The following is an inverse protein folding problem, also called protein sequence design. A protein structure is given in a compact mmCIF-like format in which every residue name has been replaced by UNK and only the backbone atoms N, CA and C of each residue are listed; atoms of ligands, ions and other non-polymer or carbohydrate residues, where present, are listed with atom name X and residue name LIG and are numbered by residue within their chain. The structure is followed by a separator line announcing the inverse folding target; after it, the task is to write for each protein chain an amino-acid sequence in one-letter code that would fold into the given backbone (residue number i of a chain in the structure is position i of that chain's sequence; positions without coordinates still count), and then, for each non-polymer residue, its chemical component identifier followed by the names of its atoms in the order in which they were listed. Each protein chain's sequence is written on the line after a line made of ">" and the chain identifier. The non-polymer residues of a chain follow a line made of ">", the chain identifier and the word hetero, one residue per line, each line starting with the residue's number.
data_IF_632678757579
#
_entry.id   IF_632678757579
#
_cell.length_a   1.000
_cell.length_b   1.000
_cell.length_c   1.000
_cell.angle_alpha   90.00
_cell.angle_beta   90.00
_cell.angle_gamma   90.00
#
_symmetry.space_group_name_H-M   'P 1'
#
loop_
_entity.id
_entity.type
_entity.pdbx_description
1 polymer ?
#
# COMPACT_ATOMS: atom_id res chain seq x y z
N UNK A 1 -12.67 21.92 11.75
CA UNK A 1 -14.31 22.07 11.77
C UNK A 1 -14.35 20.95 12.31
N UNK A 2 -15.75 20.94 13.28
CA UNK A 2 -15.78 19.24 14.23
C UNK A 2 -16.25 18.28 12.76
N UNK A 3 -15.44 17.38 13.52
CA UNK A 3 -15.20 15.64 12.58
C UNK A 3 -16.78 15.33 13.45
N UNK A 4 -18.12 15.70 12.39
CA UNK A 4 -18.99 14.43 12.50
C UNK A 4 -18.76 13.51 12.57
N UNK A 5 -18.28 12.81 13.81
CA UNK A 5 -18.15 11.19 14.05
C UNK A 5 -19.53 10.52 13.27
N UNK A 6 -19.34 9.28 12.75
CA UNK A 6 -20.52 8.62 12.46
C UNK A 6 -21.67 8.41 13.39
N UNK A 7 -22.76 8.94 13.42
CA UNK A 7 -23.16 8.39 14.81
C UNK A 7 -24.00 7.12 14.24
N UNK A 8 -23.58 6.53 13.37
CA UNK A 8 -23.83 5.03 13.34
C UNK A 8 -22.71 3.71 14.13
N UNK A 9 -21.78 4.08 14.36
CA UNK A 9 -20.95 3.21 15.34
C UNK A 9 -21.48 3.62 16.68
N UNK A 10 -22.44 2.78 16.97
CA UNK A 10 -23.23 2.66 18.56
C UNK A 10 -23.20 1.54 18.96
N UNK A 11 -23.75 1.48 20.03
CA UNK A 11 -23.86 0.20 21.36
C UNK A 11 -24.44 -0.67 20.75
N UNK A 12 -25.95 -0.26 20.16
CA UNK A 12 -26.22 -1.37 19.41
C UNK A 12 -25.80 -1.90 18.53
N UNK A 13 -25.27 -1.46 16.99
CA UNK A 13 -24.63 -1.65 16.16
C UNK A 13 -23.45 -2.77 16.47
N UNK A 14 -22.72 -2.04 17.29
CA UNK A 14 -21.58 -3.27 17.74
C UNK A 14 -22.02 -4.46 18.87
N UNK A 15 -22.97 -4.27 19.70
CA UNK A 15 -23.60 -5.55 19.67
C UNK A 15 -23.59 -6.04 19.19
N UNK A 16 -25.00 -5.97 17.93
CA UNK A 16 -24.75 -6.39 16.87
C UNK A 16 -23.95 -7.50 16.32
N UNK A 17 -23.27 -6.45 15.58
CA UNK A 17 -21.55 -7.09 14.81
C UNK A 17 -21.00 -8.12 16.14
N UNK A 18 -20.67 -7.97 17.22
CA UNK A 18 -20.04 -9.06 18.39
C UNK A 18 -20.56 -10.09 18.47
N UNK A 19 -21.99 -10.27 18.71
CA UNK A 19 -22.79 -11.07 18.85
C UNK A 19 -22.96 -12.29 17.14
N UNK A 20 -22.37 -11.48 16.44
CA UNK A 20 -22.25 -12.15 15.25
C UNK A 20 -21.25 -13.01 14.95
N UNK A 21 -19.78 -12.09 14.93
CA UNK A 21 -18.30 -12.86 14.85
C UNK A 21 -18.65 -13.61 16.18
N UNK A 22 -18.45 -13.79 17.34
CA UNK A 22 -18.71 -14.55 18.24
C UNK A 22 -19.51 -15.60 18.30
N UNK A 23 -20.40 -15.48 17.43
CA UNK A 23 -21.76 -16.44 17.70
C UNK A 23 -22.00 -16.67 19.16
N UNK A 24 -22.15 -15.43 20.37
CA UNK A 24 -22.52 -15.43 21.46
C UNK A 24 -23.93 -14.01 21.75
N UNK A 25 -25.19 -14.54 21.81
CA UNK A 25 -26.16 -13.67 22.24
C UNK A 25 -25.79 -13.30 23.21
N UNK A 26 -25.35 -13.58 24.59
CA UNK A 26 -24.84 -13.08 26.09
C UNK A 26 -24.29 -11.96 26.02
N UNK A 27 -23.67 -11.55 25.06
CA UNK A 27 -22.35 -10.61 24.95
C UNK A 27 -23.28 -8.68 25.17
N UNK A 28 -23.14 -8.34 25.84
CA UNK A 28 -23.60 -6.85 26.05
C UNK A 28 -22.73 -5.95 26.18
N UNK A 29 -22.98 -5.00 25.16
CA UNK A 29 -21.77 -4.15 25.53
C UNK A 29 -22.09 -2.80 26.61
N UNK A 30 -21.05 -2.61 26.63
CA UNK A 30 -21.26 -1.29 28.27
C UNK A 30 -20.76 -0.02 27.57
N UNK A 31 -19.62 -0.18 27.07
CA UNK A 31 -19.37 1.11 26.59
C UNK A 31 -18.05 1.17 25.53
N UNK A 32 -18.39 2.04 24.77
CA UNK A 32 -17.35 2.18 23.15
C UNK A 32 -16.56 3.53 23.53
N UNK A 33 -15.52 3.48 22.99
CA UNK A 33 -14.62 4.81 22.39
C UNK A 33 -13.74 4.69 21.58
N UNK A 34 -14.05 5.86 20.31
CA UNK A 34 -13.78 5.97 19.47
C UNK A 34 -12.70 6.83 19.45
N UNK A 35 -11.51 6.54 18.55
CA UNK A 35 -10.45 7.62 18.63
C UNK A 35 -9.75 7.47 17.03
N UNK A 36 -10.24 8.60 16.03
CA UNK A 36 -8.94 8.84 15.01
C UNK A 36 -7.65 8.50 14.93
N UNK A 37 -6.71 7.50 14.04
CA UNK A 37 -6.01 7.40 13.84
C UNK A 37 -5.24 7.66 12.79
N UNK A 38 -6.42 8.38 11.66
CA UNK A 38 -5.24 9.20 10.78
C UNK A 38 -4.97 10.44 10.74
N UNK A 39 -3.59 10.80 10.89
CA UNK A 39 -2.93 11.92 10.75
C UNK A 39 -3.05 12.36 9.30
N UNK A 40 -2.93 13.40 9.46
CA UNK A 40 -2.18 13.95 7.59
C UNK A 40 -0.96 13.27 7.15
N UNK A 41 -1.11 12.82 5.77
CA UNK A 41 0.24 12.02 5.59
C UNK A 41 0.30 10.98 5.55
N UNK A 42 -0.29 10.27 6.74
CA UNK A 42 -0.16 8.38 7.68
C UNK A 42 -1.23 7.73 6.07
N UNK A 43 -2.41 7.94 6.36
CA UNK A 43 -3.28 7.09 5.20
C UNK A 43 -3.88 8.76 3.95
N UNK A 44 -4.25 8.16 3.01
CA UNK A 44 -4.84 9.32 1.63
C UNK A 44 -6.20 8.37 1.08
N UNK A 45 -6.66 7.48 1.75
CA UNK A 45 -7.44 6.74 1.08
C UNK A 45 -8.57 6.13 2.47
N UNK A 46 -9.13 6.97 3.15
CA UNK A 46 -9.69 6.39 4.17
C UNK A 46 -10.34 7.38 5.36
N UNK A 47 -10.91 7.15 6.32
CA UNK A 47 -11.03 7.49 7.58
C UNK A 47 -10.56 6.40 8.32
N UNK A 48 -9.02 6.37 9.17
CA UNK A 48 -9.44 4.79 10.23
C UNK A 48 -9.59 5.25 11.88
N UNK A 49 -10.39 4.62 12.11
CA UNK A 49 -10.97 5.15 13.73
C UNK A 49 -10.80 3.72 14.47
N UNK A 50 -9.87 3.79 15.69
CA UNK A 50 -9.69 3.07 16.25
C UNK A 50 -11.14 2.78 17.55
N UNK A 51 -11.46 1.33 17.29
CA UNK A 51 -12.71 1.39 18.38
C UNK A 51 -12.17 0.53 19.31
N UNK A 52 -12.08 0.78 20.53
CA UNK A 52 -12.21 0.25 22.12
C UNK A 52 -13.70 -0.61 22.32
N UNK A 53 -14.21 -1.80 22.95
CA UNK A 53 -15.02 -1.74 22.93
C UNK A 53 -15.02 -2.77 24.54
N UNK A 54 -15.76 -2.07 25.08
CA UNK A 54 -16.21 -3.01 26.96
C UNK A 54 -17.25 -3.28 26.95
N UNK A 55 -16.95 -4.84 27.18
CA UNK A 55 -18.53 -5.75 26.87
C UNK A 55 -18.61 -6.84 27.90
N UNK A 56 -19.84 -7.18 28.53
CA UNK A 56 -19.64 -8.72 29.21
C UNK A 56 -20.63 -9.83 28.62
N UNK A 57 -20.00 -10.64 28.79
CA UNK A 57 -20.84 -12.49 28.60
C UNK A 57 -20.96 -13.14 29.38
N UNK A 58 -21.77 -13.99 29.26
CA UNK A 58 -21.79 -15.22 29.72
C UNK A 58 -20.48 -16.35 29.82
N UNK A 59 -20.16 -16.36 30.47
CA UNK A 59 -18.77 -17.77 30.77
C UNK A 59 -19.40 -18.55 31.92
N UNK A 60 -19.69 -19.65 31.46
CA UNK A 60 -20.00 -20.78 32.49
C UNK A 60 -21.20 -20.27 33.60
N UNK A 61 -20.95 -19.68 34.33
CA UNK A 61 -21.75 -19.63 35.73
C UNK A 61 -22.09 -18.18 36.00
N UNK A 62 -20.60 -17.54 35.45
CA UNK A 62 -20.58 -16.37 35.09
C UNK A 62 -20.58 -15.04 34.23
N UNK A 63 -20.44 -13.85 35.16
CA UNK A 63 -20.61 -12.89 34.03
C UNK A 63 -18.73 -12.67 33.80
N UNK A 64 -18.44 -12.67 32.92
CA UNK A 64 -17.04 -11.93 32.73
C UNK A 64 -16.75 -10.53 31.53
N UNK A 65 -16.22 -9.77 32.11
CA UNK A 65 -16.04 -8.25 31.50
C UNK A 65 -14.97 -8.26 30.81
N UNK A 66 -14.84 -8.08 29.68
CA UNK A 66 -13.53 -8.09 28.50
C UNK A 66 -14.01 -6.48 27.44
N UNK A 67 -12.64 -6.41 27.24
CA UNK A 67 -12.10 -5.44 26.00
C UNK A 67 -11.30 -5.80 25.14
N UNK A 68 -12.03 -5.27 23.91
CA UNK A 68 -11.42 -5.44 22.71
C UNK A 68 -11.06 -4.33 21.70
N UNK A 69 -10.29 -4.36 20.80
CA UNK A 69 -9.81 -3.19 19.91
C UNK A 69 -9.84 -3.50 18.50
N UNK A 70 -10.71 -2.83 17.58
CA UNK A 70 -10.96 -2.86 16.54
C UNK A 70 -10.26 -1.58 15.45
N UNK A 71 -10.16 -1.61 14.31
CA UNK A 71 -10.05 -0.19 13.07
C UNK A 71 -11.03 -0.51 12.53
N UNK A 72 -12.16 0.59 12.46
CA UNK A 72 -12.93 0.98 11.13
C UNK A 72 -12.55 1.63 10.44
N UNK A 73 -12.19 1.54 8.91
CA UNK A 73 -12.24 1.78 7.94
C UNK A 73 -13.48 1.94 7.35
N UNK A 74 -13.51 3.66 7.41
CA UNK A 74 -14.87 4.34 6.65
C UNK A 74 -14.64 5.43 5.47
N UNK A 75 -15.81 5.18 4.87
CA UNK A 75 -15.71 6.06 3.43
C UNK A 75 -15.70 7.59 3.67
N UNK A 76 -14.79 8.53 3.77
CA UNK A 76 -15.36 10.00 4.23
C UNK A 76 -16.37 10.64 3.65
N UNK A 77 -17.68 11.22 4.41
CA UNK A 77 -18.61 11.76 3.11
C UNK A 77 -18.43 13.29 2.81
N UNK A 78 -17.22 13.17 2.30
CA UNK A 78 -16.97 14.50 1.28
C UNK A 78 -16.70 14.01 -0.20
N UNK A 79 -17.74 14.77 -0.97
CA UNK A 79 -18.55 14.69 -2.46
C UNK A 79 -17.03 14.18 -3.27
N UNK A 80 -16.05 14.97 -3.36
CA UNK A 80 -14.88 14.74 -3.53
C UNK A 80 -14.70 12.97 -4.01
N UNK A 81 -14.42 13.07 -2.60
CA UNK A 81 -13.43 11.46 -2.06
C UNK A 81 -14.27 10.85 -2.51
N UNK A 82 -15.89 10.65 -2.78
CA UNK A 82 -16.76 9.90 -3.06
C UNK A 82 -16.87 9.28 -4.74
N UNK A 83 -16.51 10.44 -5.27
CA UNK A 83 -16.28 10.90 -6.84
C UNK A 83 -14.93 9.94 -6.89
N UNK A 84 -14.12 10.09 -6.32
CA UNK A 84 -12.55 9.05 -6.51
C UNK A 84 -12.83 8.02 -5.98
N UNK A 85 -13.51 7.67 -4.89
CA UNK A 85 -13.46 6.58 -4.78
C UNK A 85 -14.57 5.85 -5.55
N UNK A 86 -15.59 6.02 -5.89
CA UNK A 86 -16.53 5.63 -6.98
C UNK A 86 -16.22 5.75 -8.33
N UNK A 87 -15.03 6.47 -8.92
CA UNK A 87 -14.53 6.16 -10.55
C UNK A 87 -13.53 5.36 -10.48
N UNK A 88 -13.00 5.19 -8.98
CA UNK A 88 -11.29 4.52 -9.34
C UNK A 88 -11.63 2.76 -9.02
N UNK A 89 -13.09 2.55 -8.19
CA UNK A 89 -13.32 1.67 -7.26
C UNK A 89 -12.08 1.27 -6.33
N UNK A 90 -11.67 2.23 -5.82
CA UNK A 90 -10.63 1.82 -4.45
C UNK A 90 -11.26 0.50 -2.96
N UNK A 91 -12.36 2.04 -2.84
CA UNK A 91 -13.12 0.42 -1.98
C UNK A 91 -13.50 -0.63 -2.24
N UNK A 92 -14.47 -0.65 -3.54
CA UNK A 92 -14.68 -1.90 -3.74
C UNK A 92 -13.84 -3.37 -4.10
N UNK A 93 -12.05 -2.47 -4.77
CA UNK A 93 -11.07 -3.72 -4.37
C UNK A 93 -10.64 -3.97 -3.14
N UNK A 94 -10.86 -3.22 -2.14
CA UNK A 94 -10.11 -3.50 -0.88
C UNK A 94 -11.35 -4.08 -0.02
N UNK A 95 -12.41 -4.18 -0.10
CA UNK A 95 -13.74 -4.75 0.55
C UNK A 95 -13.96 -6.23 -0.43
N UNK A 96 -13.22 -6.48 -1.31
CA UNK A 96 -13.51 -7.81 -2.04
C UNK A 96 -11.97 -8.59 -1.45
N UNK A 97 -10.86 -7.77 -1.69
CA UNK A 97 -9.54 -8.61 -0.70
C UNK A 97 -9.77 -8.33 0.54
N UNK A 98 -10.82 -8.27 1.11
CA UNK A 98 -10.73 -8.25 2.71
C UNK A 98 -11.78 -9.74 3.23
N UNK A 99 -12.58 -9.18 2.47
CA UNK A 99 -13.57 -10.45 2.33
C UNK A 99 -13.54 -11.70 1.72
N UNK A 100 -12.73 -11.43 0.90
CA UNK A 100 -12.61 -12.49 -0.09
C UNK A 100 -11.00 -13.46 -0.62
N UNK A 101 -10.83 -12.49 -0.85
CA UNK A 101 -8.86 -13.04 -1.30
C UNK A 101 -8.61 -13.26 -0.25
N UNK A 102 -7.84 -11.91 0.37
CA UNK A 102 -6.93 -12.38 1.44
C UNK A 102 -7.67 -13.37 2.33
N UNK A 103 -8.76 -14.00 2.68
CA UNK A 103 -9.10 -14.76 3.74
C UNK A 103 -8.85 -16.24 2.81
N UNK A 104 -8.85 -16.36 1.37
CA UNK A 104 -8.70 -17.42 0.59
C UNK A 104 -6.87 -17.31 0.64
N UNK A 105 -5.92 -16.92 0.62
CA UNK A 105 -4.71 -16.45 0.62
C UNK A 105 -4.14 -16.79 2.13
N UNK A 106 -4.95 -16.71 3.16
CA UNK A 106 -4.59 -15.99 4.26
C UNK A 106 -4.62 -17.88 5.09
N UNK A 107 -6.07 -18.20 4.25
CA UNK A 107 -5.98 -19.94 4.84
C UNK A 107 -5.07 -20.95 4.17
N UNK A 108 -4.48 -20.75 2.89
CA UNK A 108 -3.75 -21.26 2.18
C UNK A 108 -2.30 -21.28 3.04
N UNK A 109 -1.92 -20.06 3.37
CA UNK A 109 -0.47 -20.01 3.93
C UNK A 109 -0.73 -20.76 5.19
N UNK A 110 -1.85 -20.56 6.33
CA UNK A 110 -1.91 -21.56 7.78
C UNK A 110 -2.09 -22.81 7.38
N UNK A 111 -2.25 -23.61 6.19
CA UNK A 111 -1.83 -24.89 6.40
C UNK A 111 -0.92 -25.09 6.27
N UNK A 112 0.21 -24.39 5.90
CA UNK A 112 1.72 -24.54 5.39
C UNK A 112 2.61 -24.56 6.72
N UNK A 113 1.49 -24.17 7.66
CA UNK A 113 2.48 -22.93 9.11
C UNK A 113 3.25 -21.56 8.44
N UNK A 114 2.47 -20.96 7.58
CA UNK A 114 2.93 -19.41 7.51
C UNK A 114 2.29 -18.77 7.86
N UNK A 115 2.97 -17.49 8.28
CA UNK A 115 1.89 -16.66 8.91
C UNK A 115 1.19 -15.83 7.94
N UNK A 116 -0.11 -15.36 8.53
CA UNK A 116 -0.69 -14.31 7.49
C UNK A 116 -0.48 -13.46 6.86
N UNK A 117 -0.84 -12.33 5.81
CA UNK A 117 -0.78 -11.55 5.16
C UNK A 117 -1.15 -10.24 5.65
N UNK A 118 -2.04 -10.50 6.30
CA UNK A 118 -3.33 -9.34 6.07
C UNK A 118 -4.23 -9.45 7.80
N UNK A 119 -4.42 -8.28 8.70
CA UNK A 119 -5.23 -8.93 9.75
C UNK A 119 -6.83 -8.94 9.10
N UNK A 120 -7.23 -9.86 9.77
CA UNK A 120 -8.14 -10.02 9.61
C UNK A 120 -9.71 -9.04 9.47
N UNK A 121 -10.24 -8.97 7.93
CA UNK A 121 -12.02 -8.36 8.37
C UNK A 121 -12.61 -9.19 9.25
N UNK A 122 -13.35 -8.46 10.04
CA UNK A 122 -14.49 -9.31 10.71
C UNK A 122 -16.09 -9.06 10.10
N UNK A 123 -15.95 -7.66 10.06
CA UNK A 123 -17.58 -7.35 9.50
C UNK A 123 -17.24 -6.10 8.07
N UNK A 124 -17.84 -6.13 6.82
CA UNK A 124 -17.59 -5.22 5.91
C UNK A 124 -19.48 -5.41 5.61
N UNK A 125 -19.32 -3.83 5.23
CA UNK A 125 -20.72 -3.25 4.55
C UNK A 125 -20.50 -2.57 3.25
N UNK A 126 -20.59 -2.68 2.53
CA UNK A 126 -21.18 -2.51 0.67
C UNK A 126 -22.04 -1.39 0.80
N UNK A 127 -23.38 -1.39 0.99
CA UNK A 127 -24.19 -0.59 1.14
C UNK A 127 -24.14 0.58 2.35
N UNK A 128 -24.44 2.38 1.54
CA UNK A 128 -23.93 3.14 2.29
C UNK A 128 -24.50 3.07 3.95
N UNK A 129 -24.12 3.75 4.92
CA UNK A 129 -22.66 4.11 4.95
C UNK A 129 -21.40 3.03 4.87
N UNK A 130 -20.28 3.03 4.26
CA UNK A 130 -19.80 1.96 3.59
C UNK A 130 -18.62 1.61 4.14
N UNK A 131 -18.14 0.66 4.99
CA UNK A 131 -17.41 0.62 5.87
C UNK A 131 -16.69 -1.19 6.29
N UNK A 132 -15.65 -0.97 7.07
CA UNK A 132 -14.72 -1.97 7.20
C UNK A 132 -14.68 -1.98 8.82
N UNK A 133 -15.01 -3.28 9.55
CA UNK A 133 -14.30 -3.35 10.91
C UNK A 133 -13.27 -4.72 10.45
N UNK A 134 -12.20 -4.18 11.21
CA UNK A 134 -10.80 -4.84 11.00
C UNK A 134 -10.36 -5.44 12.27
N UNK A 135 -9.45 -6.73 12.32
CA UNK A 135 -9.06 -6.79 13.49
C UNK A 135 -7.73 -5.95 14.11
N UNK A 136 -7.68 -4.93 15.02
CA UNK A 136 -6.32 -4.29 15.80
C UNK A 136 -5.09 -5.12 16.28
N UNK A 137 -4.11 -5.00 14.83
CA UNK A 137 -2.57 -5.67 15.37
C UNK A 137 -2.19 -4.72 16.17
N UNK A 138 -2.17 -3.96 17.21
CA UNK A 138 -1.45 -3.20 17.99
C UNK A 138 -1.45 -4.27 19.24
N UNK A 139 -2.38 -4.72 19.84
CA UNK A 139 -2.49 -5.74 20.81
C UNK A 139 -1.14 -7.06 20.55
N UNK A 140 -1.17 -7.42 19.43
CA UNK A 140 -0.04 -8.38 18.84
C UNK A 140 1.50 -7.91 18.78
N UNK A 141 1.41 -6.79 19.26
CA UNK A 141 2.76 -5.96 19.31
C UNK A 141 3.35 -5.70 17.74
N UNK A 142 2.45 -5.18 17.03
CA UNK A 142 2.48 -4.89 15.78
C UNK A 142 2.61 -3.42 15.54
N UNK A 143 3.42 -2.57 14.82
CA UNK A 143 3.86 -1.25 14.32
C UNK A 143 4.18 -1.09 13.54
N UNK A 144 3.84 0.51 12.92
CA UNK A 144 4.50 1.18 11.86
C UNK A 144 5.42 1.31 11.99
N UNK A 145 6.64 1.15 10.68
CA UNK A 145 8.02 1.96 10.99
C UNK A 145 8.35 3.14 10.52
N UNK A 146 9.35 4.03 11.15
CA UNK A 146 9.66 5.37 10.57
C UNK A 146 9.62 5.36 9.26
N UNK A 147 8.84 6.25 8.26
CA UNK A 147 8.68 6.17 7.41
C UNK A 147 10.04 7.85 6.88
N UNK A 148 10.26 8.01 7.88
CA UNK A 148 11.13 9.39 7.42
C UNK A 148 12.70 9.28 7.35
N UNK A 149 12.98 8.10 8.40
CA UNK A 149 14.03 7.46 8.12
C UNK A 149 14.24 6.18 7.09
N UNK A 150 13.80 5.83 6.57
CA UNK A 150 13.10 4.35 5.68
C UNK A 150 13.44 3.24 6.46
N UNK A 151 13.41 2.33 5.89
CA UNK A 151 13.62 0.76 6.25
C UNK A 151 15.11 0.89 6.11
N UNK A 152 15.54 0.14 7.30
CA UNK A 152 16.82 -0.33 7.29
C UNK A 152 16.91 -2.48 6.71
N UNK A 153 17.79 -2.74 6.57
CA UNK A 153 18.37 -3.75 5.84
C UNK A 153 17.27 -4.97 6.87
N UNK A 154 16.92 -5.14 7.51
CA UNK A 154 16.14 -6.32 8.12
C UNK A 154 14.73 -5.66 8.05
N UNK A 155 14.17 -5.15 7.95
CA UNK A 155 13.04 -4.82 7.58
C UNK A 155 12.89 -4.68 5.98
N UNK A 156 13.86 -4.11 5.31
CA UNK A 156 13.54 -4.30 4.33
C UNK A 156 13.66 -6.10 3.51
N UNK A 157 14.44 -6.89 4.36
CA UNK A 157 14.47 -8.07 4.12
C UNK A 157 13.07 -9.22 4.05
N UNK A 158 12.45 -8.60 5.47
CA UNK A 158 11.69 -8.91 5.70
C UNK A 158 10.34 -8.74 4.79
N UNK A 159 9.91 -7.40 4.61
CA UNK A 159 9.14 -6.46 3.39
C UNK A 159 9.57 -7.45 2.07
N UNK A 160 10.74 -7.82 1.80
CA UNK A 160 10.61 -8.66 0.46
C UNK A 160 10.25 -10.01 0.17
N UNK A 161 10.25 -10.56 1.50
CA UNK A 161 10.02 -11.62 1.85
C UNK A 161 8.74 -12.21 1.88
N UNK A 162 7.97 -10.87 2.70
CA UNK A 162 6.93 -11.01 3.01
C UNK A 162 5.73 -10.84 1.31
N UNK A 163 6.24 -9.76 0.58
CA UNK A 163 5.86 -9.38 -0.97
C UNK A 163 6.25 -10.63 -1.50
N UNK A 164 7.28 -11.45 -1.74
CA UNK A 164 7.58 -12.80 -2.54
C UNK A 164 6.29 -13.64 -1.92
N UNK A 165 5.79 -13.87 -0.90
CA UNK A 165 5.34 -14.90 -0.13
C UNK A 165 3.68 -14.21 -0.64
N UNK A 166 3.16 -13.36 -0.46
CA UNK A 166 1.81 -12.76 -1.16
C UNK A 166 1.90 -13.11 -2.56
N UNK A 167 3.06 -12.73 -3.54
CA UNK A 167 2.97 -13.39 -4.73
C UNK A 167 2.61 -14.49 -5.26
N UNK A 168 3.57 -15.19 -4.18
CA UNK A 168 3.25 -16.59 -4.69
C UNK A 168 2.36 -17.23 -4.41
N UNK A 169 1.42 -16.69 -3.13
CA UNK A 169 0.18 -17.08 -2.89
C UNK A 169 -0.77 -17.02 -3.72
N UNK A 170 -1.23 -15.56 -4.55
CA UNK A 170 -1.57 -14.95 -5.11
C UNK A 170 -1.76 -15.85 -6.60
N UNK A 171 -0.75 -16.56 -7.02
CA UNK A 171 -0.48 -17.65 -7.89
C UNK A 171 -1.22 -18.80 -7.73
N UNK A 172 -0.84 -19.01 -6.78
CA UNK A 172 -1.59 -20.21 -6.01
C UNK A 172 -3.02 -20.05 -5.90
N UNK A 173 -3.63 -19.48 -5.28
CA UNK A 173 -5.04 -19.04 -5.03
C UNK A 173 -5.58 -18.88 -6.52
N UNK A 174 -5.09 -18.33 -7.47
CA UNK A 174 -6.07 -18.25 -8.93
C UNK A 174 -5.52 -19.58 -9.63
N UNK A 175 -4.51 -20.59 -9.54
CA UNK A 175 -4.93 -21.69 -10.38
C UNK A 175 -5.74 -22.82 -9.52
N UNK A 176 -6.37 -22.63 -8.08
CA UNK A 176 -7.07 -23.13 -7.43
C UNK A 176 -8.63 -22.81 -7.48
N UNK A 177 -8.14 -21.35 -7.56
CA UNK A 177 -9.74 -20.72 -7.63
C UNK A 177 -9.76 -19.52 -8.77
N UNK A 178 -9.73 -20.13 -10.14
CA UNK A 178 -9.99 -19.34 -11.64
C UNK A 178 -10.62 -17.84 -11.30
N UNK A 179 -9.95 -16.95 -11.81
CA UNK A 179 -10.70 -15.40 -11.65
C UNK A 179 -10.65 -14.64 -10.25
N UNK A 180 -10.54 -15.21 -9.68
CA UNK A 180 -10.12 -14.68 -7.65
C UNK A 180 -9.11 -13.49 -8.24
N UNK A 181 -8.16 -13.66 -8.57
CA UNK A 181 -6.44 -12.47 -8.64
C UNK A 181 -6.88 -11.84 -9.81
N UNK A 182 -7.48 -12.40 -10.97
CA UNK A 182 -7.17 -11.62 -12.22
C UNK A 182 -8.37 -11.07 -12.39
N UNK A 183 -9.44 -10.59 -11.72
CA UNK A 183 -10.42 -9.86 -11.73
C UNK A 183 -9.99 -8.31 -10.89
N UNK A 184 -8.89 -8.02 -10.85
CA UNK A 184 -8.36 -7.09 -10.50
C UNK A 184 -7.13 -6.35 -11.07
N UNK A 185 -8.14 -5.28 -11.79
CA UNK A 185 -7.54 -4.89 -13.18
C UNK A 185 -7.06 -3.01 -12.64
N UNK A 186 -7.68 -2.66 -11.35
CA UNK A 186 -7.52 -0.89 -11.29
C UNK A 186 -6.27 -0.49 -10.23
N UNK A 187 -5.07 -0.36 -10.47
CA UNK A 187 -4.39 -0.07 -9.69
C UNK A 187 -4.14 1.50 -10.03
N UNK A 188 -2.65 1.73 -10.01
CA UNK A 188 -2.26 3.08 -10.06
C UNK A 188 -2.14 3.40 -10.99
N UNK A 189 -1.69 2.70 -11.96
CA UNK A 189 -1.77 2.74 -13.78
C UNK A 189 -2.54 1.82 -14.35
N UNK A 190 -3.88 2.08 -14.78
CA UNK A 190 -4.48 1.31 -15.65
C UNK A 190 -5.60 1.98 -16.91
N UNK A 191 -5.81 1.40 -17.97
CA UNK A 191 -6.62 1.82 -18.77
C UNK A 191 -8.34 2.56 -18.62
N UNK A 192 -8.73 3.37 -19.17
CA UNK A 192 -9.81 4.61 -18.67
C UNK A 192 -9.64 4.66 -17.38
N UNK A 193 -8.34 5.30 -16.47
CA UNK A 193 -8.52 5.74 -15.47
C UNK A 193 -8.83 7.63 -15.27
N UNK A 194 -9.29 7.62 -14.43
CA UNK A 194 -9.48 9.23 -14.06
C UNK A 194 -8.57 10.32 -14.38
N UNK A 195 -9.09 11.74 -14.76
CA UNK A 195 -8.35 12.42 -15.23
C UNK A 195 -7.30 12.94 -13.80
N UNK A 196 -7.36 13.17 -13.24
CA UNK A 196 -7.07 13.40 -12.15
C UNK A 196 -5.54 12.69 -11.79
N UNK A 197 -5.48 11.69 -12.05
CA UNK A 197 -4.18 10.53 -12.03
C UNK A 197 -3.63 10.51 -13.33
N UNK A 198 -3.69 11.18 -14.10
CA UNK A 198 -3.06 11.98 -15.38
C UNK A 198 -2.06 13.11 -14.71
N UNK A 199 -3.24 14.23 -14.30
CA UNK A 199 -3.03 15.06 -13.51
C UNK A 199 -1.89 14.92 -12.42
N UNK A 200 -2.08 14.25 -11.75
CA UNK A 200 -1.19 14.10 -10.52
C UNK A 200 0.32 13.66 -10.75
N UNK A 201 0.36 12.75 -11.67
CA UNK A 201 1.46 11.83 -12.54
C UNK A 201 2.35 13.11 -13.17
N UNK A 202 1.25 13.79 -14.16
CA UNK A 202 2.33 14.27 -15.46
C UNK A 202 2.38 16.23 -14.60
N UNK A 203 1.76 16.88 -13.91
CA UNK A 203 2.00 18.08 -13.10
C UNK A 203 3.08 17.73 -11.78
N UNK A 204 3.01 16.69 -10.90
CA UNK A 204 3.82 16.29 -10.50
C UNK A 204 5.58 16.14 -10.93
N UNK A 205 5.45 15.34 -12.06
CA UNK A 205 6.53 15.19 -12.53
C UNK A 205 7.48 16.93 -13.41
N UNK A 206 6.26 17.65 -13.62
CA UNK A 206 6.80 18.93 -14.23
C UNK A 206 7.26 19.85 -12.88
N UNK A 207 6.46 19.34 -11.70
CA UNK A 207 6.70 20.55 -10.91
C UNK A 207 8.27 20.36 -9.88
N UNK A 208 8.43 19.08 -10.27
CA UNK A 208 9.23 18.74 -9.55
C UNK A 208 10.98 19.02 -10.77
N UNK A 209 10.65 18.66 -11.57
CA UNK A 209 10.93 19.68 -13.15
C UNK A 209 11.75 20.96 -12.88
N UNK A 210 10.81 22.03 -12.74
CA UNK A 210 10.52 23.70 -12.49
C UNK A 210 11.84 23.46 -11.32
N UNK A 211 11.18 22.86 -9.82
CA UNK A 211 11.84 22.68 -8.47
C UNK A 211 13.49 22.78 -9.15
N UNK A 212 13.66 21.54 -9.27
CA UNK A 212 15.53 21.06 -9.59
C UNK A 212 15.99 22.26 -10.71
N UNK A 213 15.18 23.09 -11.26
CA UNK A 213 16.12 24.02 -12.01
C UNK A 213 16.75 25.03 -11.30
N UNK A 214 16.23 24.64 -10.35
CA UNK A 214 17.23 25.50 -9.24
C UNK A 214 18.07 25.27 -8.74
N UNK A 215 18.38 23.61 -8.66
CA UNK A 215 19.21 23.23 -7.69
C UNK A 215 21.01 22.99 -8.68
N UNK A 216 21.63 23.90 -8.00
CA UNK A 216 23.16 23.73 -8.24
C UNK A 216 23.89 22.63 -8.76
N UNK A 217 23.26 21.96 -8.15
CA UNK A 217 24.10 20.15 -7.78
C UNK A 217 23.41 19.48 -9.56
N UNK A 218 22.28 19.74 -10.23
CA UNK A 218 21.39 19.12 -10.32
C UNK A 218 22.17 19.97 -12.06
N UNK A 219 22.17 19.03 -13.48
CA UNK A 219 22.83 19.45 -14.92
C UNK A 219 21.39 20.33 -15.35
N UNK A 220 21.26 21.14 -16.12
CA UNK A 220 20.12 21.82 -16.46
C UNK A 220 19.13 21.25 -17.06
N UNK A 221 20.43 19.95 -18.17
CA UNK A 221 19.83 19.25 -19.03
C UNK A 221 18.61 18.63 -18.57
N UNK A 222 19.03 17.78 -17.62
CA UNK A 222 17.97 16.91 -16.71
C UNK A 222 16.55 17.74 -16.11
N UNK A 223 16.75 18.86 -15.91
CA UNK A 223 15.26 20.12 -15.73
C UNK A 223 14.40 19.82 -17.20
N UNK A 224 15.18 19.86 -18.50
CA UNK A 224 14.77 20.01 -19.51
C UNK A 224 13.84 19.37 -20.25
N UNK A 225 14.78 17.78 -19.49
CA UNK A 225 14.54 16.32 -20.33
C UNK A 225 12.79 16.05 -19.15
N UNK A 226 13.40 16.54 -18.36
CA UNK A 226 11.54 16.40 -17.21
C UNK A 226 10.83 16.98 -17.93
N UNK A 227 10.66 18.18 -18.06
CA UNK A 227 9.62 19.11 -18.28
C UNK A 227 9.05 18.61 -19.81
N UNK A 228 9.84 18.13 -20.55
CA UNK A 228 9.48 17.10 -21.52
C UNK A 228 8.79 15.83 -21.26
N UNK A 229 9.51 15.60 -20.33
CA UNK A 229 8.80 13.94 -19.62
C UNK A 229 7.57 13.98 -19.59
N UNK A 230 7.41 15.38 -18.75
CA UNK A 230 6.15 15.57 -17.44
C UNK A 230 4.58 15.39 -18.31
N UNK A 231 4.66 15.87 -20.02
CA UNK A 231 3.59 15.69 -21.08
C UNK A 231 3.40 14.43 -21.27
N UNK A 232 3.91 12.98 -20.89
CA UNK A 232 3.91 12.09 -21.51
C UNK A 232 4.38 10.80 -20.10
N UNK A 233 4.67 11.60 -19.11
CA UNK A 233 5.21 10.37 -17.42
C UNK A 233 4.14 9.62 -17.06
N UNK A 234 2.33 9.89 -17.38
CA UNK A 234 1.60 8.81 -16.83
C UNK A 234 1.27 7.89 -18.15
N UNK A 235 1.54 8.43 -19.42
CA UNK A 235 1.19 7.61 -20.26
C UNK A 235 2.28 6.67 -20.21
N UNK A 236 3.80 7.36 -19.86
CA UNK A 236 4.91 5.89 -19.91
C UNK A 236 4.93 5.19 -18.37
N UNK A 237 4.31 5.46 -17.78
CA UNK A 237 3.72 4.28 -16.54
C UNK A 237 2.74 3.18 -16.60
N UNK A 238 1.61 3.89 -17.51
CA UNK A 238 0.88 2.70 -17.81
C UNK A 238 1.51 1.96 -18.65
N UNK A 239 2.30 2.25 -19.76
CA UNK A 239 3.35 1.48 -20.49
C UNK A 239 3.86 0.27 -19.60
N UNK A 240 4.28 1.12 -18.76
CA UNK A 240 5.22 -0.02 -18.08
C UNK A 240 4.35 -0.77 -17.21
N UNK A 241 3.57 -0.44 -16.15
CA UNK A 241 2.79 -1.09 -15.52
C UNK A 241 1.67 -2.45 -16.23
N UNK A 242 1.65 -2.36 -17.45
CA UNK A 242 0.83 -3.07 -18.64
C UNK A 242 1.01 -4.42 -18.19
N UNK A 243 -0.07 -5.26 -18.27
CA UNK A 243 0.03 -6.77 -18.07
C UNK A 243 0.13 -7.12 -19.31
N UNK A 244 1.17 -8.30 -19.16
CA UNK A 244 1.16 -8.83 -20.48
C UNK A 244 0.65 -10.52 -20.08
N UNK A 245 0.07 -11.19 -21.28
CA UNK A 245 -0.29 -12.84 -21.05
C UNK A 245 0.86 -13.67 -21.38
N UNK A 246 1.88 -13.79 -21.44
CA UNK A 246 2.98 -14.38 -21.71
C UNK A 246 4.04 -13.97 -20.23
N UNK A 247 3.61 -13.01 -19.15
CA UNK A 247 4.58 -12.45 -18.61
C UNK A 247 4.27 -13.17 -17.48
N UNK A 248 5.43 -13.68 -16.15
CA UNK A 248 5.00 -14.28 -15.23
C UNK A 248 3.94 -13.09 -14.43
N UNK A 249 2.57 -13.39 -13.84
CA UNK A 249 1.45 -12.33 -13.34
C UNK A 249 1.15 -13.02 -12.23
N UNK A 250 1.27 -11.90 -10.83
CA UNK A 250 0.81 -11.94 -10.07
C UNK A 250 -0.12 -10.78 -8.93
N UNK A 251 -1.03 -10.97 -8.41
CA UNK A 251 -1.67 -10.10 -7.63
C UNK A 251 -0.78 -9.20 -6.77
N UNK A 252 -0.58 -7.98 -7.11
CA UNK A 252 0.23 -6.87 -6.88
C UNK A 252 -0.38 -6.35 -5.41
N UNK A 253 0.02 -5.61 -4.61
CA UNK A 253 -0.97 -5.09 -3.14
C UNK A 253 -1.23 -3.52 -3.91
N UNK A 254 0.04 -3.38 -4.97
CA UNK A 254 -0.42 -1.88 -5.73
C UNK A 254 0.06 -0.81 -5.11
N UNK A 255 0.57 -0.73 -3.76
CA UNK A 255 0.71 -0.13 -3.02
C UNK A 255 2.21 -0.01 -1.63
N UNK A 256 3.00 -0.86 -2.27
CA UNK A 256 3.85 -1.19 -0.97
C UNK A 256 4.83 0.05 -0.55
N UNK A 257 4.36 0.68 0.21
CA UNK A 257 5.28 1.63 1.27
C UNK A 257 5.27 1.55 2.74
N UNK A 258 6.15 2.17 3.07
CA UNK A 258 6.16 1.92 4.80
C UNK A 258 5.23 2.05 5.69
N UNK A 259 4.20 2.89 5.20
CA UNK A 259 3.21 2.78 6.04
C UNK A 259 2.54 1.74 5.81
N UNK A 260 2.04 1.14 4.82
CA UNK A 260 1.69 0.19 4.95
C UNK A 260 1.78 -1.56 5.34
N UNK A 261 2.65 -1.24 6.26
CA UNK A 261 3.35 -2.11 6.41
C UNK A 261 4.00 -2.33 7.41
N UNK A 262 3.41 -3.53 9.04
CA UNK A 262 3.55 -3.08 10.27
C UNK A 262 4.25 -4.09 10.11
N UNK A 263 5.28 -4.09 11.54
CA UNK A 263 6.45 -5.00 11.87
C UNK A 263 6.15 -5.59 13.32
N UNK A 264 6.56 -6.84 13.93
CA UNK A 264 6.78 -7.08 15.22
C UNK A 264 7.88 -7.33 15.50
N UNK A 265 8.33 -7.04 16.62
CA UNK A 265 9.95 -6.92 17.10
C UNK A 265 9.68 -7.74 18.08
N UNK A 266 11.37 -9.04 17.97
CA UNK A 266 11.53 -9.13 19.21
C UNK A 266 12.06 -9.03 20.23
N UNK A 267 12.33 -9.77 21.09
CA UNK A 267 13.01 -8.94 22.84
C UNK A 267 14.41 -8.40 22.54
N UNK A 268 14.73 -8.80 21.37
CA UNK A 268 16.19 -7.76 20.77
C UNK A 268 16.19 -6.23 20.35
N UNK A 269 14.40 -6.20 20.13
CA UNK A 269 14.45 -5.04 18.90
C UNK A 269 14.51 -5.00 17.98
N UNK A 270 14.70 -6.73 17.06
CA UNK A 270 14.42 -6.80 16.06
C UNK A 270 13.45 -7.00 15.15
N UNK A 271 13.24 -6.44 14.02
CA UNK A 271 12.04 -7.05 13.44
C UNK A 271 11.79 -8.43 13.14
N UNK A 272 11.08 -9.13 13.29
CA UNK A 272 10.93 -10.68 13.05
C UNK A 272 9.64 -10.87 12.27
N UNK A 273 8.23 -10.13 12.46
CA UNK A 273 7.42 -10.49 11.45
C UNK A 273 6.94 -9.15 10.53
N UNK A 274 6.20 -8.93 9.62
CA UNK A 274 5.71 -8.38 8.86
C UNK A 274 4.35 -8.62 8.13
N UNK A 275 3.35 -8.12 8.32
CA UNK A 275 2.15 -7.92 7.44
C UNK A 275 1.66 -6.99 7.12
N UNK A 276 0.81 -6.81 5.84
CA UNK A 276 0.43 -5.69 4.98
C UNK A 276 -0.66 -5.22 5.56
N UNK A 277 -0.57 -4.35 5.22
CA UNK A 277 -2.82 -3.07 5.47
C UNK A 277 -2.71 -2.13 4.21
N UNK A 278 -4.02 -1.25 4.06
CA UNK A 278 -4.33 -0.74 3.11
C UNK A 278 -4.31 -1.73 1.78
N UNK A 279 -5.49 -2.14 0.99
CA UNK A 279 -5.03 -3.57 -0.11
C UNK A 279 -5.95 -2.84 -1.07
N UNK A 280 -6.26 -1.25 -0.88
CA UNK A 280 -7.02 -0.93 -1.95
C UNK A 280 -6.70 -0.19 -3.41
N UNK A 281 -5.24 -0.69 -3.70
CA UNK A 281 -4.50 -0.44 -5.09
C UNK A 281 -4.48 -1.87 -5.79
N UNK A 282 -4.57 -2.72 -5.10
CA UNK A 282 -4.43 -4.35 -5.14
C UNK A 282 -4.71 -4.75 -7.01
N UNK A 283 -3.61 -5.30 -8.12
CA UNK A 283 -3.70 -5.48 -9.25
C UNK A 283 -3.13 -6.38 -9.53
N UNK A 284 -3.97 -7.29 -10.78
CA UNK A 284 -3.08 -8.73 -11.31
C UNK A 284 -2.25 -7.90 -12.31
N UNK A 285 -0.92 -8.37 -12.73
CA UNK A 285 0.47 -7.85 -13.06
C UNK A 285 1.33 -8.59 -12.97
N UNK A 286 2.23 -7.54 -13.38
CA UNK A 286 3.97 -8.25 -13.32
C UNK A 286 4.49 -7.56 -11.96
N UNK A 287 5.04 -8.57 -10.93
CA UNK A 287 5.31 -8.08 -9.73
C UNK A 287 6.83 -6.98 -9.75
N UNK A 288 7.04 -6.39 -10.63
CA UNK A 288 7.70 -5.35 -11.04
C UNK A 288 6.89 -3.97 -10.16
N UNK A 289 5.41 -4.32 -10.16
CA UNK A 289 4.41 -2.99 -9.90
C UNK A 289 5.33 -2.65 -8.40
N UNK A 290 5.30 -3.87 -7.63
CA UNK A 290 5.32 -3.75 -6.47
C UNK A 290 6.72 -3.46 -6.00
N UNK A 291 7.56 -4.32 -6.59
CA UNK A 291 9.22 -4.33 -6.47
C UNK A 291 9.58 -3.16 -6.71
N UNK A 292 9.23 -1.98 -7.68
CA UNK A 292 9.87 -0.93 -7.72
C UNK A 292 9.07 -0.06 -7.21
N UNK A 293 7.85 0.08 -6.96
CA UNK A 293 7.01 0.70 -5.49
C UNK A 293 8.14 0.74 -4.05
N UNK A 294 8.09 0.02 -3.77
CA UNK A 294 8.91 -0.38 -2.66
C UNK A 294 10.09 0.18 -2.68
N UNK A 295 11.30 -0.27 -3.58
CA UNK A 295 12.67 0.21 -3.90
C UNK A 295 12.39 1.74 -3.65
N UNK A 296 11.66 2.40 -4.95
CA UNK A 296 11.62 3.83 -4.78
C UNK A 296 10.98 4.84 -3.65
N UNK A 297 10.28 3.92 -2.77
CA UNK A 297 9.80 4.77 -1.53
C UNK A 297 10.36 4.18 -0.08
N UNK A 298 10.67 3.15 -0.03
CA UNK A 298 10.75 2.37 1.22
C UNK A 298 12.44 2.25 1.65
N UNK A 299 13.70 1.68 1.24
CA UNK A 299 14.10 1.59 2.01
C UNK A 299 15.26 2.92 2.17
N UNK A 300 15.75 2.87 3.33
CA UNK A 300 16.62 4.19 3.68
C UNK A 300 17.96 4.11 2.34
N UNK A 301 18.48 5.24 2.32
CA UNK A 301 19.35 5.38 1.19
C UNK A 301 20.62 5.12 1.28
N UNK A 302 20.98 4.07 2.47
CA UNK A 302 21.89 3.16 2.29
C UNK A 302 22.07 2.04 1.94
N UNK A 303 20.39 1.35 2.43
CA UNK A 303 20.03 0.16 2.20
C UNK A 303 19.44 0.35 0.32
N UNK A 304 18.98 1.38 -0.07
CA UNK A 304 18.61 1.64 -1.64
C UNK A 304 20.23 1.16 -2.60
N UNK A 305 21.21 2.03 -2.03
CA UNK A 305 22.27 2.03 -2.67
C UNK A 305 23.44 0.80 -2.68
N UNK A 306 23.15 0.03 -1.55
CA UNK A 306 23.86 -1.15 -1.53
C UNK A 306 23.77 -2.32 -1.47
N UNK A 307 22.23 -2.72 -0.88
CA UNK A 307 21.82 -3.82 -0.88
C UNK A 307 20.33 -4.26 -1.78
N UNK A 308 20.18 -3.62 -2.97
CA UNK A 308 19.17 -3.57 -4.07
C UNK A 308 19.47 -4.89 -4.37
N UNK A 309 20.69 -5.72 -5.09
CA UNK A 309 20.64 -7.00 -5.36
C UNK A 309 20.24 -8.09 -4.24
N UNK A 310 20.68 -8.34 -2.96
CA UNK A 310 20.44 -9.00 -1.83
C UNK A 310 18.94 -8.75 -1.68
N UNK A 311 18.22 -8.03 -1.82
CA UNK A 311 16.40 -7.62 -1.61
C UNK A 311 16.04 -8.19 -2.57
N UNK A 312 16.28 -8.51 -3.77
CA UNK A 312 16.41 -9.08 -5.09
C UNK A 312 16.38 -10.38 -4.76
N UNK A 313 17.29 -10.82 -4.72
CA UNK A 313 17.80 -12.55 -4.27
C UNK A 313 16.62 -13.01 -3.07
N UNK A 314 16.52 -12.17 -1.84
CA UNK A 314 15.53 -12.60 -1.31
C UNK A 314 13.91 -12.61 -1.93
N UNK A 315 13.54 -11.84 -2.09
CA UNK A 315 12.41 -11.81 -2.87
C UNK A 315 12.83 -13.17 -3.79
N UNK A 316 13.14 -13.50 -4.50
CA UNK A 316 13.42 -14.27 -5.91
C UNK A 316 12.99 -15.78 -5.08
N UNK A 317 14.28 -16.07 -4.08
CA UNK A 317 14.56 -16.90 -3.42
C UNK A 317 13.02 -17.47 -2.49
N UNK A 318 12.25 -16.62 -1.62
CA UNK A 318 11.05 -17.03 -0.93
C UNK A 318 10.20 -16.66 -1.89
N UNK A 319 10.41 -16.58 -3.46
CA UNK A 319 8.83 -16.64 -4.41
C UNK A 319 8.73 -17.88 -4.59
N UNK A 320 10.24 -18.44 -4.61
CA UNK A 320 10.36 -19.91 -5.45
C UNK A 320 10.06 -20.76 -4.51
N UNK A 321 11.22 -20.96 -3.37
CA UNK A 321 10.39 -22.03 -1.94
C UNK A 321 8.84 -22.18 -1.82
N UNK A 322 8.16 -20.81 -1.41
CA UNK A 322 6.69 -20.74 -1.51
C UNK A 322 5.86 -21.09 -2.54
N UNK A 323 6.20 -21.04 -3.78
CA UNK A 323 5.48 -21.57 -4.99
C UNK A 323 5.74 -23.05 -4.92
N UNK A 324 7.18 -23.88 -4.41
CA UNK A 324 6.85 -24.77 -4.77
C UNK A 324 6.38 -25.58 -3.21
N UNK A 325 6.23 -25.04 -2.45
CA UNK A 325 5.39 -25.56 -1.30
C UNK A 325 4.13 -25.81 -1.68
N UNK A 326 3.43 -24.70 -2.42
CA UNK A 326 2.18 -24.70 -3.09
C UNK A 326 2.13 -25.66 -3.90
N UNK A 327 3.03 -26.06 -4.64
CA UNK A 327 2.96 -26.77 -6.10
C UNK A 327 2.28 -26.43 -6.98
N UNK A 328 2.92 -25.12 -6.84
CA UNK A 328 2.43 -24.17 -7.90
C UNK A 328 2.21 -24.94 -9.93
N UNK A 329 1.74 -25.14 -11.12
CA UNK A 329 1.63 -25.01 -11.77
C UNK A 329 2.81 -24.38 -12.57
N UNK A 330 2.79 -22.86 -12.63
CA UNK A 330 3.01 -21.93 -13.14
C UNK A 330 4.65 -21.55 -12.45
N UNK A 331 5.82 -21.82 -13.33
CA UNK A 331 7.12 -21.51 -12.72
C UNK A 331 7.07 -20.28 -12.69
N UNK A 332 8.11 -20.11 -11.31
CA UNK A 332 8.64 -18.77 -11.04
C UNK A 332 9.60 -18.19 -12.11
N UNK A 333 9.82 -17.11 -12.90
CA UNK A 333 10.74 -16.74 -13.32
C UNK A 333 12.49 -16.94 -12.96
N UNK A 334 13.20 -17.04 -13.77
CA UNK A 334 14.51 -17.45 -13.32
C UNK A 334 14.98 -15.90 -12.89
N UNK A 335 15.97 -16.04 -12.09
CA UNK A 335 16.15 -14.61 -11.29
C UNK A 335 16.93 -13.56 -12.32
N UNK A 336 17.46 -13.52 -13.36
CA UNK A 336 18.04 -13.23 -14.26
C UNK A 336 16.82 -12.44 -15.42
N UNK A 337 16.10 -13.31 -15.67
CA UNK A 337 14.25 -13.29 -15.96
C UNK A 337 13.79 -12.15 -15.40
N UNK A 338 13.99 -12.09 -14.07
CA UNK A 338 13.19 -11.29 -13.12
C UNK A 338 13.67 -9.66 -13.19
N UNK A 339 15.23 -9.69 -13.17
CA UNK A 339 15.82 -8.69 -13.60
C UNK A 339 15.76 -8.27 -14.89
N UNK A 340 16.02 -8.44 -15.70
CA UNK A 340 15.55 -8.08 -16.94
C UNK A 340 13.62 -7.32 -17.17
N UNK A 341 12.78 -7.95 -16.13
CA UNK A 341 11.54 -7.51 -16.52
C UNK A 341 11.18 -6.15 -15.66
N UNK A 342 12.51 -6.12 -14.49
CA UNK A 342 12.57 -5.11 -13.54
C UNK A 342 13.42 -3.74 -14.45
N UNK A 343 14.31 -4.42 -14.94
CA UNK A 343 14.93 -3.53 -15.89
C UNK A 343 14.19 -2.83 -17.02
N UNK A 344 13.31 -3.26 -17.55
CA UNK A 344 11.92 -3.07 -18.66
C UNK A 344 11.18 -2.03 -18.62
N UNK A 345 10.90 -2.30 -16.95
CA UNK A 345 9.79 -1.46 -16.00
C UNK A 345 10.52 -0.60 -15.13
N UNK A 346 11.68 -0.50 -15.18
CA UNK A 346 12.31 0.60 -14.49
C UNK A 346 11.78 1.99 -14.16
N UNK A 347 11.21 2.35 -15.45
CA UNK A 347 10.94 4.33 -15.65
C UNK A 347 9.09 3.88 -14.36
N UNK A 348 8.66 2.55 -13.95
CA UNK A 348 7.85 3.10 -12.88
C UNK A 348 8.59 3.55 -11.29
N UNK A 349 9.64 2.99 -10.99
CA UNK A 349 10.66 3.15 -10.01
C UNK A 349 10.84 4.68 -10.09
N UNK A 350 11.50 5.24 -11.40
CA UNK A 350 11.52 6.47 -11.61
C UNK A 350 10.33 7.34 -11.19
N UNK A 351 9.02 7.19 -12.26
CA UNK A 351 8.22 7.63 -11.63
C UNK A 351 7.33 8.03 -10.73
N UNK A 352 7.66 7.00 -9.52
CA UNK A 352 7.17 6.57 -8.28
C UNK A 352 8.43 7.85 -7.48
N UNK A 353 9.89 7.59 -7.93
CA UNK A 353 10.34 8.67 -6.93
C UNK A 353 10.13 10.19 -7.70
N UNK A 354 9.33 9.95 -8.60
CA UNK A 354 9.31 11.61 -8.71
C UNK A 354 7.73 12.31 -8.09
N UNK A 355 6.97 11.59 -7.66
CA UNK A 355 5.37 11.94 -7.49
C UNK A 355 5.52 11.12 -6.32
N UNK A 356 5.55 10.27 -5.70
CA UNK A 356 5.34 9.65 -4.79
C UNK A 356 5.79 9.82 -3.35
N UNK A 357 6.84 9.73 -3.72
CA UNK A 357 8.63 9.51 -2.76
C UNK A 357 8.43 10.67 -2.22
N UNK A 358 8.45 11.86 -2.82
CA UNK A 358 8.64 13.58 -2.08
C UNK A 358 7.41 13.51 -1.11
N UNK A 359 5.69 13.20 -1.49
CA UNK A 359 4.91 12.94 0.03
C UNK A 359 5.11 11.70 1.06
N UNK A 360 5.79 10.71 0.70
CA UNK A 360 6.02 9.52 1.63
C UNK A 360 7.09 10.05 2.45
N UNK A 361 7.85 11.07 2.09
CA UNK A 361 9.06 10.97 3.08
C UNK A 361 9.03 12.42 3.58
N UNK A 362 7.94 13.24 3.65
CA UNK A 362 7.82 14.62 4.09
C UNK A 362 7.20 14.50 5.77
N UNK A 363 7.80 15.61 6.29
CA UNK A 363 7.28 15.64 7.43
C UNK A 363 5.76 16.40 7.66
N UNK A 364 5.06 15.52 8.63
CA UNK A 364 3.52 15.81 8.43
C UNK A 364 3.26 17.57 8.64
N UNK A 365 4.29 18.85 9.12
CA UNK A 365 3.86 19.52 8.72
C UNK A 365 3.68 20.58 7.48
N UNK A 366 4.12 19.64 6.24
CA UNK A 366 4.61 20.37 5.12
C UNK A 366 3.84 19.05 4.18
N UNK A 367 3.25 18.04 4.85
CA UNK A 367 2.48 17.32 3.47
C UNK A 367 0.82 17.64 3.44
N UNK A 368 0.67 18.34 2.29
CA UNK A 368 -0.89 18.20 1.97
C UNK A 368 -1.87 17.29 1.82
N UNK A 369 -2.94 16.98 2.17
CA UNK A 369 -3.97 15.81 1.56
C UNK A 369 -4.10 15.86 0.25
N UNK A 370 -4.27 14.86 -0.85
CA UNK A 370 -4.52 14.36 -2.33
C UNK A 370 -4.71 15.24 -2.41
N UNK A 371 -6.17 16.17 -2.31
CA UNK A 371 -6.95 17.02 -2.99
C UNK A 371 -6.46 18.34 -2.98
N UNK A 372 -5.72 18.35 -1.95
CA UNK A 372 -5.17 19.90 -2.03
C UNK A 372 -3.57 20.35 -2.61
N UNK A 373 -3.52 18.42 -2.94
CA UNK A 373 -2.13 19.06 -4.17
C UNK A 373 -2.51 19.14 -5.63
N UNK A 374 -3.98 19.27 -5.71
CA UNK A 374 -4.30 19.89 -7.12
C UNK A 374 -5.66 21.02 -6.97
N UNK A 375 -5.07 22.14 -7.01
CA UNK A 375 -6.24 23.14 -6.64
C UNK A 375 -7.19 23.22 -7.49
N UNK A 376 -8.51 23.59 -7.35
CA UNK A 376 -9.63 23.97 -8.30
C UNK A 376 -9.41 24.82 -9.71
N UNK A 377 -8.33 25.32 -9.54
CA UNK A 377 -7.53 26.30 -11.27
C UNK A 377 -6.90 25.31 -12.28
N UNK A 378 -6.18 23.78 -11.27
CA UNK A 378 -5.62 22.96 -12.34
C UNK A 378 -4.46 23.21 -11.84
N UNK A 379 -3.70 24.00 -10.90
CA UNK A 379 -2.32 24.29 -10.51
C UNK A 379 -2.29 23.18 -9.61
N UNK A 380 -0.79 22.44 -9.22
CA UNK A 380 0.04 21.30 -9.03
C UNK A 380 1.11 21.90 -7.90
N UNK A 381 0.53 21.84 -6.37
CA UNK A 381 1.13 22.24 -5.74
C UNK A 381 1.62 20.93 -4.78
N UNK A 382 3.68 20.71 -4.85
CA UNK A 382 3.60 19.96 -3.48
C UNK A 382 4.89 20.68 -2.75
N UNK A 383 4.31 21.37 -1.54
CA UNK A 383 5.90 21.58 -0.34
C UNK A 383 7.03 20.56 -0.49
N UNK A 384 6.40 19.62 -0.50
CA UNK A 384 7.11 18.16 0.07
C UNK A 384 8.78 18.51 -1.29
N UNK A 385 8.67 18.66 -2.38
CA UNK A 385 9.86 18.79 -3.61
C UNK A 385 10.92 19.95 -3.14
N UNK A 386 10.48 20.79 -1.84
CA UNK A 386 11.07 21.59 -1.68
C UNK A 386 11.99 21.49 -0.29
N UNK A 387 11.81 20.14 -0.01
CA UNK A 387 12.13 19.40 1.33
C UNK A 387 13.77 18.75 1.48
N UNK A 388 14.31 19.11 1.97
CA UNK A 388 15.98 18.66 1.95
C UNK A 388 16.31 17.37 2.15
N UNK A 389 15.49 16.53 2.67
CA UNK A 389 15.67 14.94 2.33
C UNK A 389 15.33 14.68 1.21
N UNK A 390 14.24 14.88 0.49
CA UNK A 390 14.08 14.51 -0.91
C UNK A 390 15.17 15.18 -2.15
N UNK A 391 15.54 16.30 -2.08
CA UNK A 391 16.58 17.08 -2.76
C UNK A 391 17.75 16.50 -2.59
N UNK A 392 18.63 15.78 -0.88
CA UNK A 392 19.56 14.84 -1.10
C UNK A 392 19.31 13.46 -1.85
N UNK A 393 17.80 13.40 -1.81
CA UNK A 393 17.55 11.47 -2.50
C UNK A 393 18.21 12.19 -4.14
N UNK A 394 17.17 12.82 -4.71
CA UNK A 394 17.17 13.18 -6.11
C UNK A 394 18.54 13.73 -6.59
N UNK A 395 19.30 14.62 -5.91
CA UNK A 395 20.36 15.01 -6.56
C UNK A 395 20.96 13.67 -6.95
N UNK A 396 20.96 12.27 -6.05
CA UNK A 396 21.66 11.10 -6.15
C UNK A 396 21.08 10.57 -7.54
N UNK A 397 19.54 10.19 -7.31
CA UNK A 397 19.16 9.37 -8.78
C UNK A 397 18.52 9.56 -10.16
N UNK A 398 18.33 11.21 -9.71
CA UNK A 398 18.31 11.97 -11.03
C UNK A 398 19.47 11.49 -12.31
N UNK A 399 20.40 11.60 -11.62
CA UNK A 399 21.73 11.49 -12.96
C UNK A 399 21.89 9.96 -13.28
N UNK A 400 21.42 8.77 -12.29
CA UNK A 400 21.34 7.59 -12.72
C UNK A 400 20.43 7.36 -13.61
N UNK A 401 19.00 7.95 -13.32
CA UNK A 401 17.82 7.45 -14.45
C UNK A 401 17.98 8.26 -15.87
N UNK A 402 18.91 9.80 -15.58
CA UNK A 402 19.29 9.74 -16.92
C UNK A 402 19.90 9.00 -17.24
N UNK A 403 21.18 8.37 -17.13
CA UNK A 403 22.05 7.77 -17.65
C UNK A 403 21.53 6.44 -18.19
N UNK A 404 20.35 6.05 -17.40
CA UNK A 404 19.68 4.68 -17.71
C UNK A 404 18.38 4.73 -19.15
N UNK A 405 18.70 6.06 -19.25
CA UNK A 405 17.41 6.89 -20.17
C UNK A 405 15.84 6.63 -20.23
N UNK A 406 15.89 6.82 -18.90
CA UNK A 406 14.68 6.90 -18.14
C UNK A 406 13.84 8.42 -18.21
N UNK A 407 14.65 9.38 -18.34
CA UNK A 407 13.96 10.58 -18.83
C UNK A 407 13.47 11.03 -19.85
N UNK A 408 13.96 10.09 -20.71
CA UNK A 408 13.69 10.34 -22.24
C UNK A 408 12.17 10.70 -22.30
N UNK A 409 11.59 12.09 -22.79
CA UNK A 409 10.30 11.56 -23.65
C UNK A 409 9.67 10.45 -24.06
#
# INVERSE_FOLDING_TARGET
>A
MAQNNPRWFDVCFMQKILQQIEKDESIKICGITEQPITSVGENYAGELHRVSVEFTRVGGKHRVQEKRFFIAKVVPAIPWYEKLISVGGHFNTESLMMTDTLPKMNHALVKLGIAPLSAQCLYAQLAKPTHLLIEDLSPRGFRTADRLNGLDLEHCILAMRGLAVFHATSVAVEEKYPRTVTSYKKGLFYKDHPLWLTSFFNLGTKCLATEIAKWPEINPRISEKMHKLSEVAFKKGCKAARCQKDDFNVLNHGDCWTNNMMFRYDDQGKPNLHIFVDFQLCVYGSPAVDILHFLATSPSNDVRKDHRKLLLHEYHDTLTITMAKFKCEVKPPSFNRLREVLKERAFLEALISFTILPITISDQTTVKPLNELIEPNGEYENPSYQGNRFRKLMTTYLPLYDKMGLLQP
#
